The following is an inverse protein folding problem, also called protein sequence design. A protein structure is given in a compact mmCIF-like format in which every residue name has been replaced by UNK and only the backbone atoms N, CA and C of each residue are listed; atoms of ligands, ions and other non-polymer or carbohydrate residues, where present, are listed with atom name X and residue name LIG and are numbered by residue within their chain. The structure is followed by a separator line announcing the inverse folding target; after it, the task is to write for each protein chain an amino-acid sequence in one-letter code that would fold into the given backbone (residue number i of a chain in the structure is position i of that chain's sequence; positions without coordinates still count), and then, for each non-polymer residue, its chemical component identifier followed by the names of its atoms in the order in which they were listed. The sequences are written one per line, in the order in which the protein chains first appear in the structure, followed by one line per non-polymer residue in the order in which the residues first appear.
data_IF_805294113428
#
_entry.id   IF_805294113428
#
_cell.length_a   1.000
_cell.length_b   1.000
_cell.length_c   1.000
_cell.angle_alpha   90.00
_cell.angle_beta   90.00
_cell.angle_gamma   90.00
#
_symmetry.space_group_name_H-M   'P 1'
#
loop_
_entity.id
_entity.type
_entity.pdbx_description
1 polymer ?
#
# COMPACT_ATOMS: atom_id res chain seq x y z
N UNK A 1 8.35 -33.79 11.61
CA UNK A 1 8.35 -35.22 12.39
C UNK A 1 8.92 -36.29 11.48
N UNK A 2 8.16 -36.55 10.69
CA UNK A 2 8.41 -37.99 9.64
C UNK A 2 9.79 -37.79 9.27
N UNK A 3 10.24 -36.87 8.41
CA UNK A 3 11.63 -36.72 8.23
C UNK A 3 12.68 -36.89 9.03
N UNK A 4 12.45 -36.60 10.52
CA UNK A 4 13.69 -36.90 11.29
C UNK A 4 13.98 -38.48 11.22
N UNK A 5 12.99 -39.39 10.85
CA UNK A 5 12.87 -40.76 11.72
C UNK A 5 12.72 -41.03 12.88
N UNK A 6 12.40 -40.06 14.11
CA UNK A 6 12.59 -40.16 15.36
C UNK A 6 11.50 -40.79 15.98
N UNK A 7 10.10 -40.87 15.31
CA UNK A 7 9.29 -40.62 15.31
C UNK A 7 8.26 -41.91 14.86
N UNK A 8 6.99 -42.41 15.66
CA UNK A 8 6.37 -43.78 15.22
C UNK A 8 5.72 -43.03 14.31
N UNK A 9 4.50 -43.99 13.33
CA UNK A 9 3.35 -43.38 12.58
C UNK A 9 2.37 -42.94 13.60
N UNK A 10 2.23 -44.16 14.84
CA UNK A 10 1.21 -43.31 15.47
C UNK A 10 1.29 -42.45 16.45
N UNK A 11 3.03 -41.89 17.26
CA UNK A 11 3.10 -40.45 17.43
C UNK A 11 2.85 -39.50 16.31
N UNK A 12 3.15 -40.01 15.23
CA UNK A 12 2.87 -39.09 13.84
C UNK A 12 1.26 -38.25 14.27
N UNK A 13 0.31 -39.77 13.98
CA UNK A 13 -1.12 -39.94 13.56
C UNK A 13 -1.57 -39.21 14.88
N UNK A 14 -1.21 -39.16 16.57
CA UNK A 14 -1.47 -38.59 17.51
C UNK A 14 -0.85 -37.07 17.23
N UNK A 15 0.24 -36.88 17.22
CA UNK A 15 -0.12 -35.19 16.78
C UNK A 15 -0.64 -34.84 15.76
N UNK A 16 -0.77 -35.32 14.67
CA UNK A 16 -1.71 -34.85 13.39
C UNK A 16 -3.26 -34.48 14.23
N UNK A 17 -3.80 -35.31 15.07
CA UNK A 17 -4.93 -35.21 15.15
C UNK A 17 -4.87 -33.93 16.52
N UNK A 18 -4.27 -34.13 17.30
CA UNK A 18 -4.24 -32.83 18.31
C UNK A 18 -3.68 -31.55 17.70
N UNK A 19 -2.97 -31.07 16.08
CA UNK A 19 -3.16 -29.94 16.00
C UNK A 19 -4.39 -29.61 15.27
N UNK A 20 -5.03 -30.60 14.28
CA UNK A 20 -6.92 -30.59 14.02
C UNK A 20 -7.42 -30.46 14.88
N UNK A 21 -7.42 -30.63 16.07
CA UNK A 21 -8.78 -30.24 17.29
C UNK A 21 -8.12 -28.48 17.63
N UNK A 22 -6.77 -28.41 17.46
CA UNK A 22 -6.05 -26.95 18.24
C UNK A 22 -6.28 -25.76 16.91
N UNK A 23 -6.91 -26.36 16.12
CA UNK A 23 -6.71 -25.83 14.79
C UNK A 23 -7.72 -24.85 14.03
N UNK A 24 -8.86 -23.61 13.40
CA UNK A 24 -9.63 -23.80 12.78
C UNK A 24 -9.13 -22.58 11.73
N UNK A 25 -9.96 -22.72 10.41
CA UNK A 25 -10.08 -22.03 9.68
C UNK A 25 -11.16 -21.43 9.51
N UNK A 26 -11.65 -20.15 8.40
CA UNK A 26 -12.72 -19.66 8.58
C UNK A 26 -12.11 -18.70 7.23
N UNK A 27 -12.88 -19.03 6.03
CA UNK A 27 -13.06 -17.52 4.97
C UNK A 27 -13.87 -16.74 4.86
N UNK A 28 -13.89 -15.93 3.86
CA UNK A 28 -15.03 -15.10 2.86
C UNK A 28 -14.28 -14.88 1.43
N UNK A 29 -15.64 -15.08 0.74
CA UNK A 29 -15.47 -14.93 -0.64
C UNK A 29 -16.08 -13.35 -1.16
N UNK A 30 -15.59 -12.38 -1.73
CA UNK A 30 -16.03 -12.27 -3.02
C UNK A 30 -16.64 -12.01 -4.09
N UNK A 31 -16.51 -13.10 -4.64
CA UNK A 31 -16.62 -13.77 -5.87
C UNK A 31 -16.90 -15.39 -5.69
N UNK A 32 -17.06 -16.34 -6.25
CA UNK A 32 -17.04 -17.12 -7.05
C UNK A 32 -16.28 -17.58 -7.98
N UNK A 33 -15.13 -18.58 -7.54
CA UNK A 33 -14.45 -18.98 -8.53
C UNK A 33 -15.19 -19.32 -10.06
N UNK A 34 -14.15 -19.56 -11.29
CA UNK A 34 -14.42 -19.79 -12.14
C UNK A 34 -14.16 -20.89 -12.51
N UNK A 35 -14.67 -22.11 -13.23
CA UNK A 35 -14.84 -23.50 -13.52
C UNK A 35 -14.15 -22.91 -15.46
N UNK A 36 -12.82 -23.68 -15.43
CA UNK A 36 -12.48 -23.40 -17.03
C UNK A 36 -13.78 -24.40 -17.91
N UNK A 37 -14.58 -23.49 -18.58
CA UNK A 37 -15.39 -24.16 -20.07
C UNK A 37 -16.71 -24.12 -19.08
N UNK A 38 -17.00 -23.81 -17.77
CA UNK A 38 -18.33 -23.63 -17.33
C UNK A 38 -18.69 -22.38 -16.73
N UNK A 39 -17.23 -21.64 -16.68
CA UNK A 39 -17.78 -19.99 -15.78
C UNK A 39 -17.91 -20.39 -14.44
N UNK A 40 -18.64 -19.23 -13.77
CA UNK A 40 -18.70 -19.43 -12.03
C UNK A 40 -19.14 -20.08 -11.78
N UNK A 41 -18.95 -20.95 -10.55
CA UNK A 41 -19.42 -22.26 -9.64
C UNK A 41 -21.14 -21.44 -9.33
N UNK A 42 -20.98 -20.32 -9.27
CA UNK A 42 -22.41 -19.44 -8.35
C UNK A 42 -22.66 -18.13 -8.58
N UNK A 43 -23.72 -17.53 -8.58
CA UNK A 43 -23.68 -16.28 -8.68
C UNK A 43 -23.96 -15.52 -6.79
N UNK A 44 -22.97 -14.69 -7.30
CA UNK A 44 -22.75 -13.29 -6.85
C UNK A 44 -23.29 -12.04 -6.79
N UNK A 45 -24.50 -11.03 -6.31
CA UNK A 45 -23.98 -10.21 -6.59
C UNK A 45 -22.84 -8.96 -5.66
N UNK A 46 -22.37 -7.92 -6.60
CA UNK A 46 -21.43 -7.27 -6.57
C UNK A 46 -21.12 -6.63 -5.16
N UNK A 47 -22.22 -6.22 -4.61
CA UNK A 47 -22.61 -5.98 -3.24
C UNK A 47 -22.43 -6.57 -1.72
N UNK A 48 -22.65 -7.90 -2.39
CA UNK A 48 -22.67 -9.18 -1.23
C UNK A 48 -21.28 -10.03 -1.12
N UNK A 49 -20.91 -10.30 -0.33
CA UNK A 49 -19.45 -10.97 0.02
C UNK A 49 -20.25 -12.81 1.10
N UNK A 50 -19.49 -14.01 0.40
CA UNK A 50 -20.18 -15.29 1.25
C UNK A 50 -19.15 -15.66 1.87
N UNK A 51 -19.62 -15.40 3.57
CA UNK A 51 -18.88 -15.90 5.04
C UNK A 51 -18.65 -17.55 4.80
N UNK A 52 -17.66 -17.96 4.70
CA UNK A 52 -17.30 -19.63 5.24
C UNK A 52 -17.67 -20.04 4.02
N UNK A 53 -17.54 -19.65 2.70
CA UNK A 53 -17.30 -20.26 1.67
C UNK A 53 -16.55 -21.72 1.66
N UNK A 54 -16.46 -23.02 0.83
CA UNK A 54 -15.86 -23.91 0.40
C UNK A 54 -14.79 -23.92 -0.77
N UNK A 55 -13.70 -24.27 -0.52
CA UNK A 55 -13.11 -24.12 -1.44
C UNK A 55 -13.25 -24.65 -2.75
N UNK A 56 -14.22 -25.51 -3.22
CA UNK A 56 -14.93 -25.39 -4.28
C UNK A 56 -16.56 -25.17 -4.89
N UNK A 57 -16.76 -24.09 -3.91
CA UNK A 57 -17.37 -23.10 -4.26
C UNK A 57 -19.01 -23.83 -3.66
N UNK A 58 -18.67 -24.76 -2.52
CA UNK A 58 -20.10 -24.93 -1.57
C UNK A 58 -20.37 -23.54 -0.71
N UNK A 59 -21.62 -23.80 -0.83
CA UNK A 59 -22.27 -22.50 0.21
C UNK A 59 -21.54 -22.33 1.11
N UNK A 60 -21.14 -20.91 1.94
CA UNK A 60 -21.19 -20.70 3.10
C UNK A 60 -21.98 -20.60 3.93
N UNK A 61 -21.68 -20.04 5.25
CA UNK A 61 -22.82 -20.29 6.16
C UNK A 61 -24.01 -19.28 6.06
N UNK A 62 -23.25 -18.18 5.76
CA UNK A 62 -23.97 -17.32 5.30
C UNK A 62 -23.90 -16.07 4.30
N UNK A 63 -24.58 -15.12 3.37
CA UNK A 63 -24.16 -14.28 2.81
C UNK A 63 -24.77 -12.53 3.75
N UNK A 64 -24.19 -11.71 3.60
CA UNK A 64 -24.03 -10.59 4.20
C UNK A 64 -23.42 -9.21 3.33
N UNK A 65 -23.37 -7.93 3.16
CA UNK A 65 -23.20 -6.91 2.26
C UNK A 65 -21.64 -6.81 2.18
N UNK A 66 -21.23 -6.40 1.44
CA UNK A 66 -19.49 -6.60 1.77
C UNK A 66 -19.19 -5.42 2.54
N UNK A 67 -18.27 -5.63 3.36
CA UNK A 67 -17.99 -4.69 4.60
C UNK A 67 -16.54 -4.33 4.22
N UNK A 68 -16.13 -3.21 5.13
CA UNK A 68 -14.45 -2.69 5.20
C UNK A 68 -13.65 -3.95 5.80
N UNK A 69 -12.44 -4.14 5.40
CA UNK A 69 -11.60 -5.27 5.56
C UNK A 69 -11.45 -5.28 7.02
N UNK A 70 -11.35 -4.37 7.83
CA UNK A 70 -11.30 -4.83 9.37
C UNK A 70 -12.14 -5.02 10.35
N UNK A 71 -13.48 -5.41 9.35
CA UNK A 71 -14.83 -5.20 10.21
C UNK A 71 -14.94 -6.99 9.71
N UNK A 72 -14.16 -7.36 8.54
CA UNK A 72 -13.76 -8.78 7.75
C UNK A 72 -13.07 -9.51 8.81
N UNK A 73 -12.31 -8.91 9.02
CA UNK A 73 -10.95 -9.58 10.01
C UNK A 73 -11.40 -9.89 11.34
N UNK A 74 -12.57 -9.13 11.45
CA UNK A 74 -12.97 -8.80 13.16
C UNK A 74 -13.69 -9.93 13.06
N UNK A 75 -15.35 -10.23 12.66
CA UNK A 75 -15.64 -11.42 12.29
C UNK A 75 -15.53 -12.36 12.59
N UNK A 76 -14.34 -12.38 11.41
CA UNK A 76 -13.19 -13.75 11.03
C UNK A 76 -12.70 -14.29 12.61
N UNK A 77 -11.43 -13.61 13.07
CA UNK A 77 -10.79 -13.62 13.39
C UNK A 77 -11.66 -13.53 15.68
N UNK A 78 -12.93 -13.49 15.24
CA UNK A 78 -13.57 -13.24 16.83
C UNK A 78 -14.39 -14.74 16.77
N UNK A 79 -14.29 -15.35 15.41
CA UNK A 79 -15.33 -16.41 15.48
C UNK A 79 -13.96 -17.80 15.69
N UNK A 80 -13.08 -17.56 14.97
CA UNK A 80 -11.38 -17.84 15.33
C UNK A 80 -11.56 -18.64 16.44
N UNK A 81 -11.55 -17.37 17.35
CA UNK A 81 -11.35 -16.91 18.68
C UNK A 81 -12.12 -18.00 19.72
N UNK A 82 -13.65 -18.13 19.45
CA UNK A 82 -14.63 -18.61 19.98
C UNK A 82 -14.33 -20.13 19.84
N UNK A 83 -13.66 -20.71 18.56
CA UNK A 83 -13.85 -22.09 17.84
C UNK A 83 -12.68 -22.49 18.56
N UNK A 84 -11.46 -22.19 18.24
CA UNK A 84 -10.10 -22.50 18.96
C UNK A 84 -9.59 -22.05 19.93
N UNK A 85 -10.43 -21.60 20.56
CA UNK A 85 -10.33 -20.96 22.41
C UNK A 85 -9.05 -20.59 22.52
N UNK A 86 -8.25 -20.06 21.54
CA UNK A 86 -7.00 -19.30 21.52
C UNK A 86 -7.12 -17.91 22.92
N UNK A 87 -6.18 -17.62 23.33
CA UNK A 87 -6.12 -16.97 24.57
C UNK A 87 -5.07 -15.90 24.72
N UNK A 88 -4.72 -15.13 25.27
CA UNK A 88 -3.23 -13.38 25.88
C UNK A 88 -2.24 -14.84 26.03
N UNK A 89 -2.52 -16.08 26.65
CA UNK A 89 -1.50 -16.39 27.43
C UNK A 89 -0.56 -17.69 26.22
N UNK A 90 -1.20 -17.47 25.28
CA UNK A 90 -0.68 -18.64 24.21
C UNK A 90 -0.32 -18.43 22.93
N UNK A 91 0.99 -18.52 22.28
CA UNK A 91 0.74 -17.63 21.07
C UNK A 91 -0.04 -18.63 19.75
N UNK A 92 -0.61 -18.11 18.96
CA UNK A 92 -0.80 -18.80 17.74
C UNK A 92 0.26 -18.55 16.36
N UNK A 93 -0.13 -19.96 15.56
CA UNK A 93 0.23 -19.65 14.38
C UNK A 93 -1.00 -19.26 13.42
N UNK A 94 -0.46 -17.79 12.69
CA UNK A 94 -1.60 -17.58 11.61
C UNK A 94 -1.44 -18.03 10.57
N UNK A 95 -1.91 -17.77 9.46
CA UNK A 95 -2.23 -17.72 7.99
C UNK A 95 -3.38 -17.36 7.52
N UNK A 96 -2.89 -16.51 6.57
CA UNK A 96 -3.62 -15.39 5.88
C UNK A 96 -3.58 -16.13 4.37
N UNK A 97 -4.54 -16.93 4.04
CA UNK A 97 -4.45 -17.95 2.65
C UNK A 97 -5.18 -16.74 1.59
N UNK A 98 -4.17 -16.98 0.20
CA UNK A 98 -5.80 -16.19 -0.98
C UNK A 98 -5.72 -17.10 -1.56
N UNK A 99 -6.99 -17.10 -1.96
CA UNK A 99 -8.10 -18.37 -3.00
C UNK A 99 -7.84 -17.85 -4.06
N UNK A 100 -7.46 -17.04 -4.93
CA UNK A 100 -6.53 -17.05 -6.00
C UNK A 100 -6.89 -15.15 -6.35
N UNK A 101 -7.61 -15.21 -6.23
CA UNK A 101 -8.08 -13.78 -7.16
C UNK A 101 -7.82 -12.34 -6.26
N UNK A 102 -7.55 -12.64 -5.27
CA UNK A 102 -6.95 -11.12 -4.10
C UNK A 102 -5.89 -10.63 -5.04
N UNK A 103 -5.70 -9.48 -4.94
CA UNK A 103 -4.52 -8.76 -5.38
C UNK A 103 -3.49 -8.73 -4.25
N UNK A 104 -2.22 -9.06 -4.45
CA UNK A 104 -0.89 -8.29 -3.47
C UNK A 104 -1.29 -7.13 -2.49
N UNK A 105 -1.83 -6.41 -2.80
CA UNK A 105 -2.62 -5.16 -2.36
C UNK A 105 -3.69 -5.19 -1.43
N UNK A 106 -4.45 -5.63 -1.77
CA UNK A 106 -5.51 -6.22 -0.59
C UNK A 106 -5.30 -7.45 0.43
N UNK A 107 -4.23 -8.21 0.04
CA UNK A 107 -3.43 -9.09 1.35
C UNK A 107 -2.55 -7.97 2.19
N UNK A 108 -1.81 -7.41 1.48
CA UNK A 108 -1.19 -6.10 2.77
C UNK A 108 -1.91 -5.75 3.29
N UNK A 109 -3.52 -5.12 3.10
CA UNK A 109 -4.51 -4.86 4.09
C UNK A 109 -5.23 -5.70 5.10
N UNK A 110 -5.54 -6.80 4.41
CA UNK A 110 -6.03 -8.07 5.54
C UNK A 110 -4.91 -8.60 6.16
N UNK A 111 -3.71 -8.48 6.14
CA UNK A 111 -2.24 -8.63 6.97
C UNK A 111 -2.12 -7.95 7.89
N UNK A 112 -2.04 -6.21 7.46
CA UNK A 112 -2.37 -5.47 8.13
C UNK A 112 -3.69 -5.36 9.60
N UNK A 113 -4.58 -5.59 9.02
CA UNK A 113 -6.05 -5.71 9.84
C UNK A 113 -6.00 -6.64 11.01
N UNK A 114 -5.09 -7.93 10.34
CA UNK A 114 -5.10 -8.84 11.24
C UNK A 114 -3.74 -8.59 12.12
N UNK A 115 -2.82 -8.51 11.94
CA UNK A 115 -1.93 -8.12 13.29
C UNK A 115 -2.21 -7.04 13.87
N UNK A 116 -3.16 -5.84 13.45
CA UNK A 116 -3.66 -4.58 14.05
C UNK A 116 -4.66 -5.55 15.44
N UNK A 117 -5.25 -6.46 14.80
CA UNK A 117 -6.67 -7.07 15.89
C UNK A 117 -6.31 -8.00 16.74
N UNK A 118 -4.69 -8.70 16.60
CA UNK A 118 -4.35 -9.60 17.56
C UNK A 118 -3.73 -8.94 18.19
N UNK A 119 -2.94 -7.57 18.39
CA UNK A 119 -2.38 -6.21 18.87
C UNK A 119 -3.17 -5.96 19.91
N UNK A 120 -5.05 -5.87 19.46
CA UNK A 120 -5.10 -5.20 20.54
C UNK A 120 -6.43 -5.70 21.17
N UNK A 121 -6.16 -7.42 21.20
CA UNK A 121 -6.43 -8.68 22.10
C UNK A 121 -5.67 -9.11 23.03
N UNK A 122 -4.73 -8.44 22.84
CA UNK A 122 -3.39 -8.93 23.20
C UNK A 122 -2.91 -10.34 23.31
N UNK A 123 -3.05 -10.26 21.78
CA UNK A 123 -3.06 -12.12 21.02
C UNK A 123 -1.50 -12.09 20.20
N UNK A 124 -0.33 -13.23 21.04
CA UNK A 124 0.91 -13.49 20.85
C UNK A 124 0.70 -13.87 18.93
N UNK A 125 1.38 -13.39 18.00
CA UNK A 125 1.42 -14.29 16.93
C UNK A 125 3.33 -14.88 16.98
N UNK A 126 3.33 -16.13 17.16
CA UNK A 126 4.88 -16.80 16.94
C UNK A 126 5.07 -16.85 15.49
N UNK A 127 4.34 -16.92 14.65
CA UNK A 127 4.67 -17.51 13.47
C UNK A 127 3.25 -16.86 12.17
N UNK A 128 3.57 -16.13 11.36
CA UNK A 128 2.83 -15.33 10.65
C UNK A 128 3.18 -15.76 9.29
N UNK A 129 1.84 -17.04 8.31
CA UNK A 129 2.26 -17.32 6.90
C UNK A 129 0.81 -16.14 6.11
N UNK A 130 1.54 -15.36 5.10
CA UNK A 130 0.66 -14.69 4.06
C UNK A 130 0.63 -14.97 2.48
N UNK A 131 -0.20 -15.56 2.13
CA UNK A 131 0.30 -15.85 0.59
C UNK A 131 -1.17 -16.79 0.22
N UNK A 132 -0.49 -17.38 -1.17
CA UNK A 132 -1.29 -18.66 -1.32
C UNK A 132 -1.25 -19.77 -1.60
N UNK A 133 -1.92 -20.18 -0.84
CA UNK A 133 -1.03 -21.88 -0.02
C UNK A 133 -2.09 -22.78 -0.48
N UNK A 134 -3.57 -22.62 -0.65
CA UNK A 134 -4.34 -23.45 -0.78
C UNK A 134 -5.81 -22.74 -1.54
N UNK A 135 -6.19 -22.67 -2.94
CA UNK A 135 -6.66 -21.94 -3.84
C UNK A 135 -7.87 -22.34 -4.13
N UNK A 136 -9.07 -21.46 -4.74
CA UNK A 136 -10.00 -21.60 -5.69
C UNK A 136 -10.32 -20.82 -6.96
N UNK A 137 -8.92 -21.29 -7.64
CA UNK A 137 -8.45 -21.24 -9.10
C UNK A 137 -8.40 -20.12 -8.64
N UNK A 138 -9.82 -18.75 -9.49
CA UNK A 138 -9.53 -17.40 -9.40
C UNK A 138 -10.51 -16.87 -8.51
N UNK A 139 -11.01 -17.65 -7.55
CA UNK A 139 -11.84 -16.95 -6.11
C UNK A 139 -11.08 -15.76 -5.84
N UNK A 140 -11.93 -14.98 -5.63
CA UNK A 140 -11.71 -13.25 -4.95
C UNK A 140 -12.21 -13.56 -3.21
N UNK A 141 -11.06 -14.48 -2.84
CA UNK A 141 -11.42 -14.45 -1.43
C UNK A 141 -10.13 -14.56 -0.64
N UNK A 142 -10.45 -15.20 0.76
CA UNK A 142 -9.56 -14.83 1.74
C UNK A 142 -9.45 -16.08 2.67
N UNK A 143 -8.92 -17.06 3.07
CA UNK A 143 -9.16 -17.76 4.27
C UNK A 143 -8.07 -17.61 5.54
N UNK A 144 -8.50 -17.28 7.08
CA UNK A 144 -7.87 -17.11 7.88
C UNK A 144 -8.23 -18.54 8.69
N UNK A 145 -6.77 -18.94 8.83
CA UNK A 145 -6.28 -19.89 10.03
C UNK A 145 -5.29 -19.88 11.18
N UNK A 146 -6.17 -20.33 12.73
CA UNK A 146 -5.69 -20.30 14.07
C UNK A 146 -5.25 -21.40 14.04
N UNK A 147 -3.71 -21.33 14.97
CA UNK A 147 -3.56 -22.69 15.25
C UNK A 147 -2.79 -22.00 16.18
N UNK A 148 -3.22 -23.08 17.19
CA UNK A 148 -2.92 -22.76 18.80
C UNK A 148 -1.49 -23.42 19.20
N UNK A 149 -0.16 -22.60 19.57
CA UNK A 149 0.79 -22.87 19.59
C UNK A 149 0.51 -23.85 21.18
N UNK A 150 0.03 -25.29 21.56
CA UNK A 150 0.53 -25.86 22.60
C UNK A 150 1.73 -26.70 22.85
N UNK A 151 2.34 -26.84 21.97
CA UNK A 151 4.24 -27.35 22.19
C UNK A 151 4.83 -26.55 21.57
N UNK A 152 5.86 -26.11 21.70
CA UNK A 152 6.97 -25.44 21.02
C UNK A 152 7.18 -26.03 19.76
N UNK A 153 7.60 -27.53 20.48
CA UNK A 153 8.05 -28.39 19.06
C UNK A 153 7.32 -28.49 17.61
N UNK A 154 5.86 -27.61 17.78
CA UNK A 154 5.16 -27.96 16.57
C UNK A 154 5.85 -26.42 15.85
N UNK A 155 6.47 -25.37 16.62
CA UNK A 155 7.41 -24.03 15.56
C UNK A 155 8.49 -24.68 14.70
N UNK A 156 9.21 -25.76 15.45
CA UNK A 156 10.13 -26.26 15.01
C UNK A 156 10.09 -27.16 13.65
N UNK A 157 8.97 -27.99 14.04
CA UNK A 157 8.84 -28.55 12.77
C UNK A 157 8.22 -27.47 11.55
N UNK A 158 7.60 -26.51 12.28
CA UNK A 158 6.91 -25.50 11.14
C UNK A 158 8.01 -24.80 10.05
N UNK A 159 8.63 -24.71 11.06
CA UNK A 159 10.46 -23.63 10.49
C UNK A 159 11.23 -24.52 9.95
N UNK A 160 10.86 -25.88 9.88
CA UNK A 160 12.03 -27.13 9.22
C UNK A 160 12.32 -26.65 7.74
N UNK A 161 13.59 -26.85 6.82
CA UNK A 161 13.85 -26.75 5.88
C UNK A 161 12.59 -27.74 4.95
N UNK A 162 12.15 -27.20 3.97
CA UNK A 162 11.46 -28.06 2.70
C UNK A 162 11.71 -27.70 1.53
N UNK A 163 11.55 -28.52 0.68
CA UNK A 163 12.05 -28.81 -0.82
C UNK A 163 10.34 -28.41 -1.55
N UNK A 164 9.57 -28.67 -0.71
CA UNK A 164 8.15 -28.41 -1.42
C UNK A 164 7.95 -27.09 -1.73
N UNK A 165 7.30 -27.03 -3.06
CA UNK A 165 7.47 -25.65 -4.16
C UNK A 165 6.16 -24.38 -3.43
N UNK A 166 5.54 -25.23 -2.66
CA UNK A 166 4.37 -24.46 -2.33
C UNK A 166 4.71 -23.75 -0.97
N UNK A 167 5.92 -24.32 -0.25
CA UNK A 167 6.21 -23.94 1.27
C UNK A 167 6.84 -21.92 1.37
N UNK A 168 6.04 -21.23 1.26
CA UNK A 168 6.84 -20.58 2.01
C UNK A 168 7.00 -20.45 3.65
N UNK A 169 8.49 -19.99 3.80
CA UNK A 169 8.68 -20.21 4.95
C UNK A 169 7.88 -18.68 5.69
N UNK A 170 7.58 -19.01 7.34
CA UNK A 170 6.90 -18.18 8.08
C UNK A 170 7.52 -17.36 8.19
N UNK A 171 6.92 -15.71 8.17
CA UNK A 171 7.28 -14.68 8.99
C UNK A 171 7.70 -15.14 10.14
N UNK A 172 8.49 -14.19 11.22
CA UNK A 172 8.69 -13.73 12.39
C UNK A 172 8.08 -12.55 12.46
N UNK A 173 6.78 -12.17 12.91
CA UNK A 173 6.54 -10.27 13.01
C UNK A 173 7.71 -9.58 14.35
N UNK A 174 8.53 -8.81 13.90
CA UNK A 174 9.39 -8.40 14.69
C UNK A 174 8.43 -6.79 15.82
N UNK A 175 9.13 -6.51 16.66
CA UNK A 175 8.10 -5.52 17.03
C UNK A 175 7.86 -4.63 16.32
N UNK A 176 6.94 -3.90 16.43
CA UNK A 176 6.60 -2.55 15.57
C UNK A 176 6.96 -1.39 16.60
N UNK A 177 8.24 -1.40 16.54
CA UNK A 177 9.11 0.21 16.96
C UNK A 177 9.84 0.68 16.03
N UNK A 178 9.54 1.82 15.63
CA UNK A 178 10.24 2.56 15.10
C UNK A 178 10.58 2.44 13.24
N UNK A 179 9.45 2.35 12.65
CA UNK A 179 9.23 2.89 11.30
C UNK A 179 9.03 4.30 11.81
N UNK A 180 9.95 5.00 10.87
CA UNK A 180 9.76 6.48 11.37
C UNK A 180 8.51 7.15 10.42
N UNK A 181 8.02 7.67 11.17
CA UNK A 181 6.49 8.04 10.66
C UNK A 181 6.81 9.06 9.25
N UNK A 182 6.25 9.12 8.16
CA UNK A 182 6.43 9.80 6.78
C UNK A 182 5.34 10.90 7.14
N UNK A 183 4.64 10.93 8.34
CA UNK A 183 4.13 12.38 8.61
C UNK A 183 4.87 13.36 9.68
N UNK A 184 6.13 13.18 9.69
CA UNK A 184 7.18 14.07 10.19
C UNK A 184 7.93 14.45 8.95
N UNK A 185 7.26 15.29 8.73
CA UNK A 185 7.33 16.01 7.29
C UNK A 185 8.43 17.11 8.05
N UNK A 186 10.02 16.38 7.65
CA UNK A 186 11.05 17.10 7.73
C UNK A 186 11.33 17.85 6.40
N UNK A 187 10.65 19.17 6.49
CA UNK A 187 11.28 20.10 5.46
C UNK A 187 12.53 20.48 5.91
N UNK A 188 13.26 20.04 5.00
CA UNK A 188 14.64 19.85 4.92
C UNK A 188 14.63 22.03 4.63
N UNK A 189 14.76 22.49 5.24
CA UNK A 189 14.99 23.83 4.79
C UNK A 189 16.72 23.86 4.05
N UNK A 190 16.44 23.44 3.05
CA UNK A 190 18.04 23.86 1.97
C UNK A 190 18.18 25.50 2.34
N UNK A 191 19.18 25.87 3.39
CA UNK A 191 19.82 26.71 3.47
C UNK A 191 20.59 27.48 2.07
N UNK A 192 20.00 27.87 1.58
CA UNK A 192 19.85 28.87 0.43
C UNK A 192 21.15 30.38 1.05
N UNK A 193 22.71 29.92 1.05
CA UNK A 193 23.28 30.37 1.54
C UNK A 193 23.96 30.86 -0.24
N UNK A 194 23.92 31.69 -0.79
CA UNK A 194 24.03 32.45 -1.80
C UNK A 194 25.19 33.21 -2.01
N UNK A 195 26.29 32.11 -2.73
CA UNK A 195 27.29 32.18 -2.98
C UNK A 195 27.66 33.51 -4.38
N UNK A 196 26.38 33.91 -4.82
CA UNK A 196 26.45 34.74 -6.47
C UNK A 196 26.84 35.81 -6.13
N UNK A 197 27.11 36.61 -7.36
CA UNK A 197 26.93 38.02 -7.28
C UNK A 197 26.00 38.83 -6.87
N UNK A 198 26.12 39.96 -5.47
CA UNK A 198 25.04 40.69 -4.90
C UNK A 198 24.35 41.70 -5.87
N UNK A 199 23.67 41.88 -6.26
CA UNK A 199 22.91 42.63 -7.31
C UNK A 199 22.24 44.42 -6.90
N UNK A 200 23.01 44.37 -5.53
CA UNK A 200 22.61 45.67 -5.05
C UNK A 200 23.11 46.95 -5.11
N UNK A 201 23.96 47.23 -5.92
CA UNK A 201 24.68 48.79 -5.81
C UNK A 201 25.08 48.94 -7.62
N UNK A 202 24.52 50.04 -8.22
CA UNK A 202 24.99 50.94 -9.60
C UNK A 202 24.36 49.49 -10.88
N UNK A 203 25.51 49.60 -11.77
CA UNK A 203 25.31 48.25 -12.90
C UNK A 203 24.46 47.60 -12.59
N UNK A 204 24.42 46.71 -11.66
CA UNK A 204 23.75 45.58 -10.91
C UNK A 204 22.77 46.14 -10.54
N UNK A 205 22.10 47.05 -10.01
CA UNK A 205 20.25 47.37 -10.15
C UNK A 205 19.68 47.48 -11.56
N UNK A 206 20.69 48.06 -12.29
CA UNK A 206 20.16 47.91 -14.07
C UNK A 206 19.60 46.77 -14.10
N UNK A 207 20.59 45.80 -14.28
CA UNK A 207 20.47 44.11 -14.69
C UNK A 207 19.86 43.74 -13.82
N UNK A 208 19.63 43.99 -12.69
CA UNK A 208 18.23 43.23 -12.17
C UNK A 208 16.94 43.52 -12.25
N UNK A 209 17.00 45.18 -12.88
CA UNK A 209 15.26 45.83 -13.43
C UNK A 209 15.24 44.71 -14.59
N UNK A 210 16.45 44.63 -15.34
CA UNK A 210 16.16 44.13 -16.61
C UNK A 210 16.00 42.32 -16.69
N UNK A 211 16.54 42.11 -15.77
CA UNK A 211 16.10 40.54 -15.31
C UNK A 211 14.39 40.17 -15.01
N UNK A 212 13.65 41.30 -14.31
CA UNK A 212 12.42 41.60 -13.86
C UNK A 212 11.43 41.74 -14.66
N UNK A 213 12.33 42.55 -15.66
CA UNK A 213 11.78 42.79 -16.75
C UNK A 213 11.59 41.69 -18.25
N UNK A 214 12.49 40.64 -18.21
CA UNK A 214 12.78 39.58 -19.08
C UNK A 214 11.47 38.90 -18.27
N UNK A 215 11.73 38.47 -17.56
CA UNK A 215 10.54 37.22 -16.55
C UNK A 215 9.02 38.02 -16.71
N UNK A 216 8.86 38.90 -16.44
CA UNK A 216 7.23 39.74 -16.87
C UNK A 216 7.00 39.61 -18.32
N UNK A 217 7.83 39.50 -19.03
CA UNK A 217 7.90 39.55 -20.37
C UNK A 217 7.70 37.82 -21.16
N UNK A 218 7.88 36.90 -20.29
CA UNK A 218 7.54 35.62 -20.51
C UNK A 218 6.61 35.24 -20.02
N UNK A 219 6.02 35.84 -18.96
CA UNK A 219 4.99 35.33 -18.22
C UNK A 219 3.65 36.15 -18.89
N UNK A 220 3.73 37.51 -19.47
CA UNK A 220 2.98 37.58 -20.70
C UNK A 220 2.97 36.93 -21.88
N UNK A 221 3.78 36.46 -22.38
CA UNK A 221 3.66 35.60 -23.30
C UNK A 221 3.07 33.63 -23.31
N UNK A 222 3.28 33.36 -22.17
CA UNK A 222 2.71 32.35 -21.60
C UNK A 222 1.24 32.50 -21.92
N UNK A 223 0.88 33.19 -20.94
CA UNK A 223 -0.55 34.51 -20.61
C UNK A 223 -1.13 34.30 -22.13
N UNK A 224 -0.53 34.95 -22.89
CA UNK A 224 -1.16 35.11 -24.75
C UNK A 224 -1.10 33.72 -25.20
N UNK A 225 -0.25 32.62 -25.26
CA UNK A 225 -0.01 31.76 -25.64
C UNK A 225 -1.31 31.01 -25.30
N UNK A 226 -1.65 30.93 -24.36
CA UNK A 226 -2.60 29.81 -23.53
C UNK A 226 -3.72 28.91 -24.29
N UNK A 227 -4.43 30.05 -25.01
CA UNK A 227 -5.34 28.68 -25.95
C UNK A 227 -4.39 28.60 -27.24
N UNK A 228 -3.28 29.00 -28.33
CA UNK A 228 -2.92 28.06 -29.10
C UNK A 228 -2.07 26.95 -28.21
N UNK A 229 -1.19 27.09 -27.13
CA UNK A 229 -0.69 26.06 -26.77
C UNK A 229 -1.77 24.92 -26.33
N UNK A 230 -2.67 25.16 -25.44
CA UNK A 230 -3.69 23.98 -25.52
C UNK A 230 -4.22 23.30 -26.31
N UNK A 231 -4.35 23.88 -27.75
CA UNK A 231 -4.67 23.54 -29.24
C UNK A 231 -3.71 22.71 -29.92
N UNK A 232 -2.23 22.92 -29.28
CA UNK A 232 -1.21 22.09 -30.17
C UNK A 232 -1.22 20.98 -29.26
N UNK A 233 -1.50 20.86 -27.69
CA UNK A 233 -1.19 20.23 -26.71
C UNK A 233 -2.17 19.17 -27.17
N UNK A 234 -3.52 19.59 -27.24
CA UNK A 234 -4.64 18.69 -27.29
C UNK A 234 -4.90 17.88 -28.38
N UNK A 235 -3.95 18.13 -29.46
CA UNK A 235 -3.92 17.08 -30.80
C UNK A 235 -3.08 15.60 -30.71
N UNK A 236 -2.09 15.70 -29.17
CA UNK A 236 -1.57 14.51 -29.19
C UNK A 236 -1.34 14.32 -27.61
N UNK A 237 -1.82 15.48 -26.61
CA UNK A 237 -1.93 15.41 -25.11
C UNK A 237 -2.96 15.50 -24.70
N UNK A 238 -3.36 15.85 -23.15
CA UNK A 238 -4.50 16.45 -22.65
C UNK A 238 -5.26 17.64 -22.96
N UNK A 239 -4.12 18.84 -23.90
CA UNK A 239 -4.88 19.82 -23.48
C UNK A 239 -4.61 21.15 -22.36
N UNK A 240 -3.35 21.01 -21.74
CA UNK A 240 -3.57 21.87 -20.39
C UNK A 240 -2.63 22.33 -20.62
N UNK A 241 -1.68 22.28 -21.54
CA UNK A 241 -0.19 22.35 -21.04
C UNK A 241 -0.59 24.72 -21.54
N UNK A 242 -0.65 24.47 -22.11
CA UNK A 242 -0.98 26.50 -21.53
C UNK A 242 -2.25 27.13 -20.85
N UNK A 243 -2.74 26.36 -20.32
CA UNK A 243 -3.39 26.89 -18.88
C UNK A 243 -2.31 26.50 -17.82
N UNK A 244 -1.70 25.64 -17.95
CA UNK A 244 -0.19 24.82 -16.91
C UNK A 244 0.17 26.01 -16.80
N UNK A 245 0.66 26.83 -18.21
CA UNK A 245 1.80 27.75 -18.09
C UNK A 245 1.28 29.19 -18.02
N UNK A 246 -0.06 28.90 -18.37
CA UNK A 246 -0.81 30.54 -17.75
C UNK A 246 -0.56 30.69 -16.22
N UNK A 247 -1.33 29.88 -15.67
CA UNK A 247 -1.32 29.35 -13.88
C UNK A 247 0.39 29.63 -13.60
N UNK A 248 1.39 28.97 -13.83
CA UNK A 248 2.49 29.82 -13.79
C UNK A 248 3.49 30.86 -13.45
N UNK A 249 2.33 31.48 -14.93
CA UNK A 249 2.93 32.94 -15.19
C UNK A 249 2.20 34.11 -14.24
N UNK A 250 0.93 33.36 -14.16
CA UNK A 250 0.15 34.43 -12.75
C UNK A 250 0.84 34.54 -11.22
N UNK A 251 0.89 33.24 -10.98
CA UNK A 251 1.83 33.22 -9.55
C UNK A 251 3.09 33.40 -9.77
N UNK A 252 3.96 33.62 -10.81
CA UNK A 252 5.12 34.52 -11.14
C UNK A 252 4.84 35.64 -10.73
N UNK A 253 3.88 36.42 -11.49
CA UNK A 253 4.36 37.55 -11.57
C UNK A 253 3.25 38.21 -10.50
N UNK A 254 2.98 37.92 -8.93
CA UNK A 254 2.45 37.34 -8.16
C UNK A 254 4.01 37.80 -6.79
N UNK A 255 4.75 36.71 -7.40
CA UNK A 255 5.40 36.54 -6.39
C UNK A 255 6.74 37.43 -6.56
N UNK A 256 6.82 37.92 -7.94
CA UNK A 256 7.90 39.18 -8.17
C UNK A 256 7.09 40.35 -7.65
N UNK A 257 6.08 40.63 -7.15
CA UNK A 257 5.70 41.52 -6.48
C UNK A 257 5.84 41.72 -5.34
N UNK A 258 6.69 41.04 -4.34
CA UNK A 258 7.41 41.05 -3.41
C UNK A 258 8.72 40.41 -3.25
N UNK A 259 9.01 40.01 -4.66
CA UNK A 259 10.82 39.46 -4.37
C UNK A 259 11.51 40.71 -4.61
N UNK A 260 12.80 40.49 -3.48
CA UNK A 260 13.53 41.62 -3.55
C UNK A 260 14.89 40.45 -4.42
N UNK A 261 15.24 41.53 -5.35
CA UNK A 261 15.89 40.81 -6.31
C UNK A 261 17.80 40.97 -6.13
N UNK A 262 18.38 40.22 -5.01
CA UNK A 262 19.67 40.54 -4.63
C UNK A 262 20.59 39.66 -5.40
N UNK A 263 20.21 38.70 -5.79
CA UNK A 263 21.09 37.62 -6.89
C UNK A 263 20.02 36.93 -7.73
N UNK A 264 21.03 36.84 -9.15
CA UNK A 264 20.25 36.22 -10.20
C UNK A 264 20.01 34.16 -9.35
N UNK A 265 20.75 33.63 -8.86
CA UNK A 265 20.67 32.31 -8.16
C UNK A 265 19.33 32.63 -7.02
N UNK A 266 18.84 33.50 -6.59
CA UNK A 266 17.38 34.11 -5.83
C UNK A 266 16.56 33.91 -6.38
N UNK A 267 16.71 34.40 -7.76
CA UNK A 267 15.62 34.82 -8.97
C UNK A 267 15.00 33.29 -9.31
N UNK A 268 16.05 32.78 -10.19
CA UNK A 268 15.83 31.57 -10.36
C UNK A 268 15.14 30.19 -9.51
N UNK A 269 16.45 30.41 -7.90
CA UNK A 269 15.11 29.28 -7.38
C UNK A 269 14.10 29.73 -6.72
N UNK A 270 13.72 31.34 -6.90
CA UNK A 270 12.15 31.33 -6.42
C UNK A 270 11.37 31.02 -7.74
N UNK A 271 11.51 31.27 -8.99
CA UNK A 271 10.73 30.58 -10.51
C UNK A 271 10.61 29.00 -10.08
N UNK A 272 11.61 28.34 -9.79
CA UNK A 272 11.82 27.05 -9.70
C UNK A 272 10.95 26.51 -8.47
N UNK A 273 10.22 27.66 -7.63
CA UNK A 273 10.18 26.78 -6.18
C UNK A 273 8.25 26.75 -6.74
N UNK A 274 8.41 28.05 -7.46
CA UNK A 274 6.58 28.64 -7.99
C UNK A 274 6.37 27.40 -9.18
N UNK A 275 7.14 26.89 -9.94
CA UNK A 275 6.60 25.59 -10.79
C UNK A 275 6.79 24.24 -10.64
N UNK A 276 7.47 23.99 -9.24
CA UNK A 276 7.36 22.51 -7.96
C UNK A 276 5.85 22.70 -7.61
N UNK A 277 5.30 23.98 -7.48
CA UNK A 277 4.23 24.07 -6.60
C UNK A 277 2.97 24.58 -7.48
N UNK A 278 3.11 25.58 -8.11
CA UNK A 278 1.96 25.79 -9.28
C UNK A 278 1.83 24.44 -10.36
N UNK A 279 2.67 24.44 -10.81
CA UNK A 279 2.75 23.95 -12.23
C UNK A 279 2.12 22.01 -11.69
N UNK A 280 1.50 21.36 -12.35
CA UNK A 280 1.08 19.49 -12.11
C UNK A 280 1.62 19.28 -13.09
N UNK A 281 1.85 18.11 -13.00
CA UNK A 281 2.80 16.98 -14.06
C UNK A 281 3.80 16.39 -14.00
N UNK A 282 4.71 15.87 -15.30
CA UNK A 282 6.05 16.27 -15.28
C UNK A 282 6.52 18.16 -15.91
N UNK A 283 5.53 18.83 -16.12
CA UNK A 283 5.96 20.18 -16.54
C UNK A 283 6.36 20.87 -15.30
N UNK A 284 5.72 20.40 -14.30
CA UNK A 284 6.35 20.97 -13.05
C UNK A 284 8.06 20.77 -12.35
N UNK A 285 8.06 19.10 -12.41
CA UNK A 285 8.94 18.63 -12.15
C UNK A 285 10.23 19.15 -13.59
N UNK A 286 10.12 19.37 -14.59
CA UNK A 286 10.54 19.47 -15.78
C UNK A 286 11.48 20.90 -16.54
N UNK A 287 10.55 21.92 -15.86
CA UNK A 287 10.16 23.09 -16.80
C UNK A 287 11.17 24.31 -15.99
N UNK A 288 12.73 23.52 -14.98
CA UNK A 288 13.13 24.32 -14.39
C UNK A 288 14.87 24.08 -15.28
N UNK A 289 14.61 23.76 -15.95
CA UNK A 289 15.67 24.22 -17.19
C UNK A 289 15.53 25.29 -18.45
#
# INVERSE_FOLDING_TARGET
MAETGKYSAEQIEAMSNKLNENAGTMGVSLYPCSVPGHGKMFDMPNDMMEVGLGIHGEPGCRREAIESADKIVNTIMTKLQEVVKFTKEEPIVLLINNLGGVSQIEMGIIRSEVVKWCRQHSIQIARLLCGTYMTSLDGHGISLTALKVFDKEILDFLDAPTSAPGWHGADKLGRPETAPSSDKGQSIEVQTSSKGITLTKGRFLEQAELAKKCVLAVCDKMNAMESELNALDGAAGDGDCGSTFAHAAKAINERMKTLELNSAQQLLFNISEVFEQEVGGTGGAVGIL
#
